data_IF_496873273276
#
_entry.id   IF_496873273276
#
_cell.length_a   1.000
_cell.length_b   1.000
_cell.length_c   1.000
_cell.angle_alpha   90.00
_cell.angle_beta   90.00
_cell.angle_gamma   90.00
#
_symmetry.space_group_name_H-M   'P 1'
#
loop_
_entity.id
_entity.type
_entity.pdbx_description
1 polymer ?
#
# COMPACT_ATOMS: atom_id res chain seq x y z
N UNK A 1 48.09 12.98 -4.25
CA UNK A 1 47.23 12.86 -5.44
C UNK A 1 45.90 13.07 -5.44
N UNK A 2 45.07 14.22 -4.72
CA UNK A 2 44.04 14.12 -4.02
C UNK A 2 42.69 13.93 -5.05
N UNK A 3 42.48 12.73 -4.63
CA UNK A 3 40.84 12.00 -4.77
C UNK A 3 39.76 12.80 -4.29
N UNK A 4 39.30 13.57 -5.08
CA UNK A 4 38.30 14.72 -4.59
C UNK A 4 36.95 13.78 -4.56
N UNK A 5 36.19 13.53 -3.90
CA UNK A 5 34.86 12.66 -3.82
C UNK A 5 34.23 13.20 -5.12
N UNK A 6 34.18 14.16 -5.04
CA UNK A 6 33.30 15.14 -6.34
C UNK A 6 33.55 14.72 -7.75
N UNK A 7 35.06 14.53 -7.98
CA UNK A 7 35.06 14.18 -9.29
C UNK A 7 34.34 12.60 -9.39
N UNK A 8 34.38 11.67 -8.32
CA UNK A 8 33.67 10.30 -8.38
C UNK A 8 32.53 10.19 -8.08
N UNK A 9 31.35 11.68 -7.80
CA UNK A 9 30.09 12.01 -7.72
C UNK A 9 29.71 12.03 -9.44
N UNK A 10 30.61 13.09 -10.01
CA UNK A 10 29.88 13.41 -10.96
C UNK A 10 30.40 12.41 -12.51
N UNK A 11 31.68 11.53 -12.37
CA UNK A 11 32.07 10.51 -13.32
C UNK A 11 30.47 9.47 -13.16
N UNK A 12 29.98 8.93 -12.12
CA UNK A 12 28.96 8.40 -11.79
C UNK A 12 27.61 9.05 -12.61
N UNK A 13 27.60 10.13 -12.94
CA UNK A 13 26.41 10.45 -13.02
C UNK A 13 26.66 11.03 -14.59
N UNK A 14 27.45 11.07 -15.12
CA UNK A 14 28.44 11.19 -16.55
C UNK A 14 27.95 9.42 -17.25
N UNK A 15 28.30 8.61 -16.39
CA UNK A 15 28.42 7.29 -17.15
C UNK A 15 26.87 6.60 -17.00
N UNK A 16 25.60 7.36 -17.30
CA UNK A 16 24.40 6.48 -17.24
C UNK A 16 23.59 7.29 -17.96
N UNK A 17 24.03 8.14 -19.27
CA UNK A 17 23.38 8.21 -20.34
C UNK A 17 23.64 7.56 -21.75
N UNK A 18 24.01 6.28 -21.68
CA UNK A 18 23.84 5.69 -22.95
C UNK A 18 22.18 5.41 -23.22
N UNK A 19 21.59 5.75 -23.87
CA UNK A 19 19.88 5.20 -23.76
C UNK A 19 19.49 3.70 -23.95
N UNK A 20 19.31 3.23 -22.97
CA UNK A 20 18.72 2.01 -22.71
C UNK A 20 17.73 1.75 -23.68
N UNK A 21 17.89 1.65 -25.18
CA UNK A 21 16.85 1.54 -26.06
C UNK A 21 16.98 -0.24 -26.41
N UNK A 22 17.13 -1.02 -25.36
CA UNK A 22 17.22 -2.31 -25.17
C UNK A 22 16.13 -3.06 -24.36
N UNK A 23 15.11 -3.76 -25.51
CA UNK A 23 13.61 -4.39 -25.16
C UNK A 23 12.62 -4.38 -24.99
N UNK A 24 12.48 -3.10 -24.35
CA UNK A 24 11.48 -2.70 -23.89
C UNK A 24 10.54 -2.11 -24.93
N UNK A 25 11.48 -1.79 -25.71
CA UNK A 25 11.01 -0.71 -27.19
C UNK A 25 10.97 -2.02 -28.05
N UNK A 26 11.26 -2.71 -28.01
CA UNK A 26 10.95 -4.56 -29.19
C UNK A 26 9.55 -4.43 -28.76
N UNK A 27 9.48 -4.71 -27.41
CA UNK A 27 7.58 -5.74 -27.36
C UNK A 27 6.57 -4.16 -27.40
N UNK A 28 6.88 -3.27 -27.75
CA UNK A 28 5.80 -2.14 -28.12
C UNK A 28 5.97 -1.49 -29.61
N UNK A 29 6.81 -2.42 -30.58
CA UNK A 29 6.07 -1.52 -31.44
C UNK A 29 5.41 -1.92 -32.30
N UNK A 30 4.61 -2.69 -32.04
CA UNK A 30 3.13 -2.72 -32.29
C UNK A 30 2.41 -1.80 -31.78
N UNK A 31 2.39 -0.72 -30.98
CA UNK A 31 1.89 0.38 -30.72
C UNK A 31 1.79 1.88 -31.81
N UNK A 32 3.48 1.64 -32.85
CA UNK A 32 3.56 2.65 -33.63
C UNK A 32 2.98 2.46 -34.90
N UNK A 33 2.30 0.83 -35.03
CA UNK A 33 1.65 0.27 -36.21
C UNK A 33 0.39 1.14 -36.83
N UNK A 34 -0.47 1.53 -35.63
CA UNK A 34 -1.70 2.32 -35.88
C UNK A 34 -1.72 3.49 -34.90
N UNK A 35 -2.57 4.61 -35.11
CA UNK A 35 -3.25 5.39 -34.06
C UNK A 35 -4.09 4.87 -32.92
N UNK A 36 -5.05 4.01 -33.59
CA UNK A 36 -6.05 3.05 -32.40
C UNK A 36 -5.15 2.04 -31.71
N UNK A 37 -3.75 1.52 -31.41
CA UNK A 37 -2.78 1.07 -31.02
C UNK A 37 -2.69 1.52 -30.01
N UNK A 38 -1.78 2.73 -30.10
CA UNK A 38 -1.52 3.41 -29.33
C UNK A 38 -2.84 4.42 -28.35
N UNK A 39 -4.02 4.68 -29.02
CA UNK A 39 -5.27 4.89 -28.13
C UNK A 39 -5.61 3.51 -27.19
N UNK A 40 -5.47 2.20 -27.85
CA UNK A 40 -5.69 1.34 -27.18
C UNK A 40 -4.90 1.12 -25.86
N UNK A 41 -3.67 1.16 -26.08
CA UNK A 41 -2.35 1.04 -25.11
C UNK A 41 -2.63 2.15 -23.62
N UNK A 42 -2.82 3.64 -24.38
CA UNK A 42 -3.11 4.76 -23.57
C UNK A 42 -4.71 4.47 -22.49
N UNK A 43 -5.39 3.28 -23.24
CA UNK A 43 -6.45 3.39 -22.46
C UNK A 43 -6.44 2.29 -21.51
N UNK A 44 -5.67 0.96 -21.74
CA UNK A 44 -5.36 0.19 -20.99
C UNK A 44 -4.79 0.49 -19.78
N UNK A 45 -3.82 1.15 -20.00
CA UNK A 45 -2.83 2.47 -18.73
C UNK A 45 -3.23 2.91 -17.79
N UNK A 46 -4.46 3.81 -18.41
CA UNK A 46 -5.43 4.70 -17.33
C UNK A 46 -6.86 3.78 -16.72
N UNK A 47 -7.00 2.62 -16.65
CA UNK A 47 -7.70 1.54 -16.48
C UNK A 47 -7.05 0.78 -15.77
N UNK A 48 -6.05 0.24 -15.96
CA UNK A 48 -4.94 -0.53 -14.95
C UNK A 48 -4.59 0.35 -13.62
N UNK A 49 -4.12 1.93 -14.03
CA UNK A 49 -4.42 2.47 -12.90
C UNK A 49 -5.28 3.17 -11.84
N UNK A 50 -6.38 2.74 -12.78
CA UNK A 50 -8.64 2.79 -11.73
C UNK A 50 -8.16 1.61 -11.38
N UNK A 51 -8.24 0.45 -12.20
CA UNK A 51 -8.20 -1.05 -11.14
C UNK A 51 -7.18 -0.88 -9.92
N UNK A 52 -5.49 -0.42 -9.96
CA UNK A 52 -4.99 -0.71 -8.80
C UNK A 52 -5.36 0.34 -7.62
N UNK A 53 -5.79 1.60 -8.14
CA UNK A 53 -6.39 1.95 -7.40
C UNK A 53 -7.51 1.46 -6.32
N UNK A 54 -8.38 1.00 -7.06
CA UNK A 54 -9.49 0.37 -6.14
C UNK A 54 -9.13 -0.96 -5.29
N UNK A 55 -8.08 -1.66 -5.76
CA UNK A 55 -7.14 -2.72 -5.19
C UNK A 55 -6.54 -2.31 -4.20
N UNK A 56 -5.85 -0.98 -3.88
CA UNK A 56 -5.24 -0.04 -2.92
C UNK A 56 -6.22 -0.12 -1.73
N UNK A 57 -7.48 0.40 -1.95
CA UNK A 57 -8.48 0.95 -1.03
C UNK A 57 -9.00 -0.16 -0.49
N UNK A 58 -9.18 -1.11 -1.06
CA UNK A 58 -10.11 -2.49 -0.69
C UNK A 58 -9.70 -3.33 -0.29
N UNK A 59 -8.96 -3.87 1.17
CA UNK A 59 -8.84 -4.93 1.75
C UNK A 59 -9.52 -6.06 1.48
N UNK A 60 -10.67 -5.84 1.34
CA UNK A 60 -11.21 -7.54 1.90
C UNK A 60 -11.83 -8.02 1.05
N UNK A 61 -11.75 -9.42 1.11
CA UNK A 61 -11.85 -10.34 -0.09
C UNK A 61 -13.33 -10.17 -0.57
N UNK A 62 -14.27 -9.59 0.13
CA UNK A 62 -15.82 -10.00 -0.96
C UNK A 62 -15.80 -8.58 -1.39
N UNK A 63 -14.58 -7.88 -1.42
CA UNK A 63 -14.57 -6.47 -2.31
C UNK A 63 -14.09 -6.53 -3.79
N UNK A 64 -13.34 -8.11 -3.97
CA UNK A 64 -13.08 -8.94 -5.30
C UNK A 64 -14.35 -9.99 -5.92
N UNK A 65 -15.14 -10.16 -5.25
CA UNK A 65 -16.17 -11.03 -5.93
C UNK A 65 -16.11 -10.36 -7.03
N UNK A 66 -16.65 -9.66 -7.80
CA UNK A 66 -17.11 -9.42 -9.25
C UNK A 66 -15.40 -8.68 -10.16
N UNK A 67 -15.46 -9.66 -10.82
CA UNK A 67 -13.94 -9.29 -11.66
C UNK A 67 -13.88 -8.10 -12.16
N UNK A 68 -15.51 -7.34 -12.51
CA UNK A 68 -15.57 -5.65 -13.58
C UNK A 68 -14.36 -4.83 -12.65
N UNK A 69 -14.14 -5.04 -11.35
CA UNK A 69 -14.12 -3.86 -10.50
C UNK A 69 -11.84 -4.09 -10.42
N UNK A 70 -11.62 -5.48 -10.62
CA UNK A 70 -10.44 -5.30 -10.41
C UNK A 70 -9.92 -5.82 -11.54
N UNK A 71 -10.85 -6.31 -12.47
CA UNK A 71 -10.00 -6.70 -13.94
C UNK A 71 -10.16 -5.55 -15.00
N UNK A 72 -9.32 -5.92 -16.04
CA UNK A 72 -10.11 -5.23 -17.37
C UNK A 72 -10.46 -6.01 -18.09
N UNK A 73 -11.61 -5.61 -18.81
CA UNK A 73 -12.38 -5.94 -20.16
C UNK A 73 -11.95 -5.57 -20.92
N UNK A 74 -12.46 -6.25 -22.54
CA UNK A 74 -11.60 -6.12 -23.86
C UNK A 74 -12.68 -4.92 -24.05
N UNK A 75 -14.11 -5.37 -23.63
CA UNK A 75 -15.27 -4.58 -24.39
C UNK A 75 -15.40 -2.89 -23.56
N UNK A 76 -14.45 -2.86 -22.31
CA UNK A 76 -14.06 -1.96 -21.33
C UNK A 76 -13.10 -1.07 -22.41
N UNK A 77 -11.89 -1.54 -22.64
CA UNK A 77 -10.39 -1.15 -23.74
C UNK A 77 -11.41 -0.25 -24.61
N UNK A 78 -12.40 -1.08 -25.36
CA UNK A 78 -13.16 -1.25 -26.95
C UNK A 78 -13.92 0.12 -26.47
N UNK A 79 -14.84 0.40 -25.96
CA UNK A 79 -15.96 1.72 -25.41
C UNK A 79 -14.87 2.81 -25.30
N UNK A 80 -13.54 2.46 -24.29
CA UNK A 80 -13.04 4.03 -23.93
C UNK A 80 -11.91 4.37 -25.20
N UNK A 81 -11.63 3.60 -26.23
CA UNK A 81 -11.40 3.80 -27.93
C UNK A 81 -12.43 4.27 -28.62
N UNK A 82 -13.87 3.77 -28.67
CA UNK A 82 -14.73 4.06 -29.20
C UNK A 82 -14.50 2.59 -30.37
N UNK A 83 -14.20 1.77 -30.55
CA UNK A 83 -14.23 0.98 -31.38
C UNK A 83 -14.81 -0.93 -31.32
N UNK A 84 -14.92 -1.28 -31.94
CA UNK A 84 -15.68 -2.64 -31.44
C UNK A 84 -14.29 -3.55 -31.04
N UNK A 85 -14.34 -4.26 -29.92
CA UNK A 85 -13.63 -5.20 -29.12
C UNK A 85 -13.28 -5.95 -30.47
N UNK A 86 -14.10 -7.09 -31.40
CA UNK A 86 -13.45 -8.20 -32.39
C UNK A 86 -12.58 -7.25 -32.92
N UNK A 87 -12.67 -6.47 -33.72
CA UNK A 87 -11.35 -6.29 -34.75
C UNK A 87 -10.43 -5.71 -33.75
N UNK A 88 -10.46 -4.80 -33.06
CA UNK A 88 -9.23 -4.62 -32.53
C UNK A 88 -8.11 -5.48 -31.88
N UNK A 89 -8.78 -6.65 -31.16
CA UNK A 89 -8.36 -7.86 -30.58
C UNK A 89 -7.77 -8.79 -31.47
N UNK A 90 -8.45 -9.13 -32.73
CA UNK A 90 -7.95 -10.23 -32.80
C UNK A 90 -8.04 -9.97 -34.89
N UNK A 91 -8.48 -9.02 -35.62
CA UNK A 91 -8.22 -9.05 -37.26
C UNK A 91 -7.29 -7.68 -37.21
N UNK A 92 -6.52 -6.70 -36.25
CA UNK A 92 -5.96 -6.03 -36.86
C UNK A 92 -4.06 -6.82 -36.49
N UNK A 93 -3.34 -5.99 -37.49
CA UNK A 93 -1.94 -6.27 -38.03
C UNK A 93 -1.53 -6.25 -36.17
N UNK A 94 -1.88 -5.21 -35.35
CA UNK A 94 -1.27 -5.13 -33.71
C UNK A 94 -2.22 -5.79 -33.30
N UNK A 95 -3.14 -6.62 -32.96
CA UNK A 95 -3.68 -7.32 -32.14
C UNK A 95 -3.06 -8.18 -31.22
N UNK A 96 -2.02 -8.58 -31.94
CA UNK A 96 -1.46 -10.00 -31.12
C UNK A 96 -0.38 -9.16 -30.35
N UNK A 97 -0.15 -7.90 -30.42
CA UNK A 97 1.16 -7.68 -29.42
C UNK A 97 0.21 -6.90 -28.26
N UNK A 98 -1.46 -6.41 -28.73
CA UNK A 98 -2.36 -5.60 -28.08
C UNK A 98 -3.13 -6.38 -26.68
N UNK A 99 -3.22 -7.68 -27.73
CA UNK A 99 -3.79 -9.18 -26.55
C UNK A 99 -2.76 -9.44 -25.36
N UNK A 100 -1.49 -9.62 -25.69
CA UNK A 100 -0.15 -10.22 -25.77
C UNK A 100 -0.02 -9.20 -24.26
N UNK A 101 -0.12 -7.85 -24.25
CA UNK A 101 0.10 -6.87 -23.71
C UNK A 101 -1.39 -6.69 -22.77
N UNK A 102 -2.55 -6.82 -22.81
CA UNK A 102 -3.45 -7.05 -22.04
C UNK A 102 -3.84 -8.06 -21.29
N UNK A 103 -3.31 -9.49 -21.39
CA UNK A 103 -3.27 -10.42 -21.10
C UNK A 103 -1.80 -10.22 -19.61
N UNK A 104 -0.84 -9.85 -20.13
CA UNK A 104 0.32 -9.47 -18.76
C UNK A 104 -0.44 -8.25 -18.03
N UNK A 105 -0.86 -7.31 -18.25
CA UNK A 105 -1.98 -6.28 -17.26
C UNK A 105 -2.58 -6.94 -16.56
N UNK A 106 -3.53 -7.80 -17.49
CA UNK A 106 -4.72 -8.28 -15.87
C UNK A 106 -3.58 -9.20 -15.04
N UNK A 107 -3.04 -10.26 -15.76
CA UNK A 107 -1.97 -10.93 -14.75
C UNK A 107 -1.30 -10.16 -13.54
N UNK A 108 -0.70 -9.04 -13.66
CA UNK A 108 -0.26 -7.93 -13.27
C UNK A 108 -1.57 -7.19 -12.25
N UNK A 109 -2.40 -7.03 -12.46
CA UNK A 109 -3.66 -7.11 -11.71
C UNK A 109 -3.98 -8.05 -10.66
N UNK A 110 -3.84 -9.11 -11.40
CA UNK A 110 -3.86 -10.62 -10.65
C UNK A 110 -3.80 -10.59 -9.03
N UNK A 111 -2.29 -10.34 -9.55
CA UNK A 111 -1.07 -10.58 -8.62
C UNK A 111 -1.56 -9.25 -7.62
N UNK A 112 -1.60 -8.44 -7.91
CA UNK A 112 -1.51 -7.30 -6.95
C UNK A 112 -2.68 -7.38 -5.80
N UNK A 113 -4.01 -8.03 -6.43
CA UNK A 113 -4.91 -8.12 -6.13
C UNK A 113 -4.83 -9.44 -4.71
N UNK A 114 -3.83 -10.43 -5.16
CA UNK A 114 -3.87 -11.58 -4.18
C UNK A 114 -2.70 -10.87 -3.20
N UNK A 115 -1.82 -10.19 -3.41
CA UNK A 115 -0.74 -9.81 -2.65
C UNK A 115 -1.14 -8.02 -1.37
N UNK A 116 -2.51 -7.71 -1.99
CA UNK A 116 -3.21 -6.80 -0.81
C UNK A 116 -4.08 -7.61 -0.08
N UNK A 117 -5.01 -9.18 -0.52
CA UNK A 117 -5.48 -9.52 0.24
C UNK A 117 -4.89 -10.30 1.57
N UNK A 118 -3.48 -10.79 1.44
CA UNK A 118 -2.82 -11.44 1.68
C UNK A 118 -2.10 -10.41 3.24
N UNK A 119 -1.91 -9.30 2.62
CA UNK A 119 -1.35 -8.17 3.03
C UNK A 119 -1.69 -8.31 4.77
N UNK A 120 -1.23 -8.36 6.00
CA UNK A 120 -1.76 -8.65 7.18
C UNK A 120 -2.49 -6.84 7.82
N UNK A 121 -3.21 -6.77 8.33
CA UNK A 121 -3.64 -5.18 8.83
C UNK A 121 -2.67 -4.51 9.90
N UNK A 122 -2.30 -3.57 9.52
CA UNK A 122 -1.12 -3.04 10.65
C UNK A 122 -2.17 -2.32 11.68
N UNK A 123 -1.34 -2.43 12.82
CA UNK A 123 -1.70 -1.65 14.34
C UNK A 123 -2.79 -2.48 14.59
N UNK A 124 -4.07 -1.46 14.97
CA UNK A 124 -5.43 -2.10 15.71
C UNK A 124 -6.45 -2.11 14.58
N UNK A 125 -6.07 -2.03 13.21
CA UNK A 125 -7.01 -2.56 11.94
C UNK A 125 -7.51 -3.62 11.98
N UNK A 126 -7.04 -5.00 12.74
CA UNK A 126 -7.85 -5.75 12.83
C UNK A 126 -8.37 -6.84 14.03
N UNK A 127 -8.59 -5.15 14.72
CA UNK A 127 -9.09 -5.54 16.31
C UNK A 127 -10.47 -4.71 15.79
N UNK A 128 -11.76 -5.21 16.58
CA UNK A 128 -13.50 -4.56 16.41
C UNK A 128 -13.22 -3.25 17.45
N UNK A 129 -14.42 -2.63 17.15
CA UNK A 129 -14.68 -1.35 17.99
C UNK A 129 -15.13 -2.21 19.18
N UNK A 130 -15.65 -3.15 19.87
CA UNK A 130 -15.94 -3.42 20.82
C UNK A 130 -14.66 -4.28 21.86
N UNK A 131 -14.09 -4.70 20.99
CA UNK A 131 -12.26 -5.22 21.29
C UNK A 131 -11.26 -4.30 21.59
N UNK A 132 -11.47 -3.06 21.06
CA UNK A 132 -11.07 -1.30 21.68
C UNK A 132 -11.09 -0.97 22.80
N UNK A 133 -12.34 -1.07 22.61
CA UNK A 133 -13.43 -0.22 23.81
C UNK A 133 -13.14 -1.52 24.79
N UNK A 134 -13.39 -2.43 25.14
CA UNK A 134 -12.71 -3.27 26.30
C UNK A 134 -11.11 -3.18 26.90
N UNK A 135 -10.34 -3.29 25.83
CA UNK A 135 -9.05 -3.15 25.74
C UNK A 135 -8.52 -2.09 26.19
N UNK A 136 -9.11 -0.48 26.33
CA UNK A 136 -8.95 0.83 26.49
C UNK A 136 -9.41 0.92 28.06
N UNK A 137 -10.92 0.33 28.42
CA UNK A 137 -11.21 0.11 29.58
C UNK A 137 -9.78 -0.80 30.51
N UNK A 138 -9.95 -2.30 30.41
CA UNK A 138 -9.34 -2.80 31.01
C UNK A 138 -7.83 -1.98 31.43
N UNK A 139 -7.30 -1.20 30.52
CA UNK A 139 -5.83 -0.46 31.08
C UNK A 139 -6.10 0.53 31.40
N UNK A 140 -7.39 1.31 31.50
CA UNK A 140 -7.84 2.70 32.55
C UNK A 140 -8.01 2.46 33.32
N UNK A 141 -8.62 0.73 33.80
CA UNK A 141 -9.01 0.29 35.20
C UNK A 141 -7.62 0.28 35.93
N UNK A 142 -6.69 -0.83 34.86
CA UNK A 142 -5.24 -0.91 35.73
C UNK A 142 -4.33 -0.10 36.01
N UNK A 143 -4.65 1.37 35.08
CA UNK A 143 -3.75 2.18 35.15
C UNK A 143 -4.49 2.86 37.00
N UNK A 144 -5.53 2.57 36.98
CA UNK A 144 -6.09 3.55 38.35
C UNK A 144 -5.83 2.48 39.71
N UNK A 145 -5.50 1.51 39.55
CA UNK A 145 -5.37 0.57 40.31
C UNK A 145 -3.84 1.14 40.75
N UNK A 146 -2.83 0.84 39.77
CA UNK A 146 -1.70 0.75 39.87
C UNK A 146 -1.32 2.20 40.57
N UNK A 147 -2.06 3.61 39.90
CA UNK A 147 -2.33 5.04 40.64
C UNK A 147 -2.38 4.86 42.39
N UNK A 148 -3.55 3.79 42.82
CA UNK A 148 -3.92 3.74 43.69
C UNK A 148 -3.04 3.00 44.67
N UNK A 149 -1.86 1.61 44.08
CA UNK A 149 -1.09 1.03 44.97
C UNK A 149 0.16 2.35 45.20
N UNK A 150 0.12 2.64 44.18
CA UNK A 150 1.94 4.21 43.89
C UNK A 150 1.03 4.77 45.13
N UNK A 151 0.12 5.20 45.40
CA UNK A 151 -0.09 6.19 46.30
C UNK A 151 0.09 5.38 48.22
N UNK A 152 -1.13 4.64 48.15
CA UNK A 152 -1.04 3.61 49.26
C UNK A 152 0.73 3.12 49.68
N UNK A 153 1.61 2.88 48.76
CA UNK A 153 3.28 2.44 48.72
C UNK A 153 3.60 3.78 49.63
N UNK A 154 3.60 4.94 48.61
CA UNK A 154 4.33 6.31 48.66
C UNK A 154 3.73 6.58 50.44
N UNK A 155 2.76 6.44 50.55
CA UNK A 155 1.76 7.00 52.07
C UNK A 155 2.71 5.95 53.19
N UNK A 156 2.72 4.57 52.81
CA UNK A 156 3.29 3.67 53.70
C UNK A 156 4.96 3.87 54.28
N UNK A 157 5.79 4.11 52.73
CA UNK A 157 7.24 4.67 52.70
C UNK A 157 6.99 6.00 54.25
N UNK A 158 6.58 7.07 53.33
CA UNK A 158 6.56 7.97 54.14
C UNK A 158 5.79 8.21 55.54
N UNK A 159 5.13 7.10 55.99
CA UNK A 159 4.69 6.76 57.58
C UNK A 159 6.18 6.12 58.35
N UNK A 160 6.66 5.25 57.31
CA UNK A 160 8.08 4.56 58.18
C UNK A 160 9.10 5.94 58.11
N UNK A 161 9.18 6.44 57.08
CA UNK A 161 11.19 7.41 57.28
C UNK A 161 10.59 8.89 57.95
N UNK A 162 8.87 9.34 58.38
CA UNK A 162 8.72 10.72 59.03
C UNK A 162 9.55 10.34 60.51
N UNK A 163 10.53 11.35 61.09
CA UNK A 163 11.27 11.39 62.24
C UNK A 163 10.10 11.09 63.41
N UNK A 164 10.13 10.76 64.50
CA UNK A 164 9.41 10.15 65.64
C UNK A 164 8.53 12.28 66.69
N UNK A 165 9.47 13.07 66.34
CA UNK A 165 8.79 14.34 66.66
C UNK A 165 8.02 14.85 65.46
N UNK A 166 7.85 14.75 64.46
CA UNK A 166 6.85 15.17 63.73
C UNK A 166 5.83 13.78 63.79
N UNK A 167 5.85 12.53 63.73
CA UNK A 167 4.92 12.07 64.03
C UNK A 167 3.87 12.21 65.40
N UNK A 168 4.60 12.78 65.70
CA UNK A 168 3.81 13.12 67.74
C UNK A 168 3.33 14.10 66.97
N UNK A 169 3.52 15.27 66.85
CA UNK A 169 3.29 16.67 66.34
C UNK A 169 2.08 16.29 65.42
N UNK A 170 1.91 15.39 64.49
CA UNK A 170 0.98 14.87 63.72
C UNK A 170 -0.23 14.12 64.24
N UNK A 171 -0.19 13.72 65.51
CA UNK A 171 -0.95 12.64 66.72
C UNK A 171 -0.84 11.57 65.67
N UNK A 172 -0.45 10.92 64.54
CA UNK A 172 0.12 9.40 64.44
C UNK A 172 0.69 9.00 65.29
N UNK A 173 0.33 7.36 65.88
CA UNK A 173 1.13 6.92 66.79
C UNK A 173 2.56 6.13 66.31
#
# INVERSE_FOLDING_TARGET
>A
MSNNYYDDFLLKEERSQEPESTEVDKKLEWIKLHPTAEEAYKAINNLKEEKLRYIRGHPDKDSYKYKKYWTISKAEVARRVGKGSQPMFNSNNYSVGLKKYFNDINEKLHVAKESRINKPNKGYQHKTKEELKNSTIKLTNENKKLLQNTCEELYGRLLNDIPLDIKRKLGLK
#
